data_IF_105282367951
#
_entry.id   IF_105282367951
#
_cell.length_a   1.000
_cell.length_b   1.000
_cell.length_c   1.000
_cell.angle_alpha   90.00
_cell.angle_beta   90.00
_cell.angle_gamma   90.00
#
_symmetry.space_group_name_H-M   'P 1'
#
loop_
_entity.id
_entity.type
_entity.pdbx_description
1 polymer ?
2 non-polymer ?
3 non-polymer ?
4 non-polymer ?
5 non-polymer ?
6 water ?
#
# COMPACT_ATOMS: atom_id res chain seq x y z
N UNK A 2 15.11 8.12 12.43
CA UNK A 2 16.05 8.07 11.34
C UNK A 2 16.07 9.39 10.59
N UNK A 3 16.99 9.51 9.62
CA UNK A 3 17.08 10.70 8.80
C UNK A 3 16.00 10.72 7.73
N UNK A 4 15.57 11.93 7.33
CA UNK A 4 14.75 12.06 6.15
C UNK A 4 15.55 11.52 4.97
N UNK A 5 14.86 10.95 3.97
CA UNK A 5 15.51 10.33 2.81
C UNK A 5 14.80 10.64 1.53
N UNK A 6 15.57 10.73 0.46
CA UNK A 6 15.05 10.81 -0.90
C UNK A 6 15.73 9.70 -1.72
N UNK A 7 15.62 9.77 -3.03
CA UNK A 7 16.35 8.86 -3.92
C UNK A 7 17.55 9.59 -4.53
N UNK A 8 18.63 8.85 -4.81
CA UNK A 8 19.88 9.39 -5.34
C UNK A 8 19.75 9.89 -6.78
N UNK A 9 18.85 9.24 -7.54
CA UNK A 9 18.64 9.59 -8.93
C UNK A 9 17.22 9.16 -9.33
N UNK A 10 16.75 9.63 -10.50
CA UNK A 10 15.43 9.28 -11.01
C UNK A 10 15.35 7.77 -11.24
N UNK A 11 14.24 7.15 -10.84
CA UNK A 11 14.00 5.70 -10.98
C UNK A 11 12.72 5.53 -11.77
N UNK A 12 12.73 4.65 -12.76
CA UNK A 12 11.56 4.42 -13.59
C UNK A 12 11.04 3.01 -13.48
N UNK A 13 9.71 2.88 -13.57
CA UNK A 13 9.00 1.60 -13.56
C UNK A 13 7.87 1.70 -14.56
N UNK A 14 7.45 0.56 -15.13
CA UNK A 14 6.36 0.63 -16.11
C UNK A 14 5.69 -0.71 -16.23
N UNK A 15 4.43 -0.68 -16.68
CA UNK A 15 3.69 -1.91 -16.88
C UNK A 15 2.20 -1.69 -16.78
N UNK A 16 1.45 -2.78 -16.98
CA UNK A 16 -0.01 -2.69 -16.87
C UNK A 16 -0.45 -2.39 -15.43
N UNK A 17 -1.57 -1.69 -15.33
CA UNK A 17 -2.26 -1.45 -14.06
C UNK A 17 -3.30 -2.54 -13.88
N UNK A 18 -3.44 -3.04 -12.65
CA UNK A 18 -4.35 -4.17 -12.39
C UNK A 18 -5.82 -3.85 -12.61
N UNK A 19 -6.21 -2.61 -12.34
CA UNK A 19 -7.62 -2.22 -12.53
C UNK A 19 -7.95 -1.66 -13.90
N UNK A 20 -7.12 -0.75 -14.39
CA UNK A 20 -7.41 -0.13 -15.68
C UNK A 20 -7.05 -1.06 -16.83
N UNK A 21 -6.09 -1.97 -16.60
CA UNK A 21 -5.59 -2.79 -17.70
C UNK A 21 -4.73 -2.01 -18.68
N UNK A 22 -4.43 -0.72 -18.39
CA UNK A 22 -3.69 0.14 -19.31
C UNK A 22 -2.22 0.07 -18.93
N UNK A 23 -1.34 0.35 -19.87
CA UNK A 23 0.09 0.37 -19.63
C UNK A 23 0.46 1.77 -19.14
N UNK A 24 1.10 1.87 -17.98
CA UNK A 24 1.51 3.17 -17.45
C UNK A 24 2.97 3.18 -17.08
N UNK A 25 3.50 4.41 -16.85
CA UNK A 25 4.91 4.58 -16.50
C UNK A 25 5.01 5.49 -15.28
N UNK A 26 6.03 5.25 -14.45
CA UNK A 26 6.33 6.05 -13.26
C UNK A 26 7.73 6.53 -13.39
N UNK A 27 7.99 7.75 -12.90
CA UNK A 27 9.32 8.26 -12.73
C UNK A 27 9.39 8.82 -11.31
N UNK A 28 10.28 8.24 -10.47
CA UNK A 28 10.43 8.71 -9.09
C UNK A 28 11.56 9.71 -9.05
N UNK A 29 11.24 10.94 -8.62
CA UNK A 29 12.14 12.06 -8.62
C UNK A 29 12.65 12.41 -7.25
N UNK A 30 13.95 12.73 -7.12
CA UNK A 30 14.45 13.21 -5.81
C UNK A 30 13.80 14.54 -5.46
N UNK A 31 13.68 14.81 -4.13
CA UNK A 31 13.15 16.06 -3.61
C UNK A 31 13.84 16.42 -2.33
N UNK A 32 13.89 17.73 -2.03
CA UNK A 32 14.53 18.21 -0.83
C UNK A 32 13.73 17.92 0.46
N UNK A 33 14.38 18.16 1.61
CA UNK A 33 13.73 17.98 2.90
C UNK A 33 12.46 18.83 2.98
N UNK A 34 11.44 18.28 3.67
CA UNK A 34 10.16 18.95 3.88
C UNK A 34 9.18 18.85 2.73
N UNK A 35 9.57 18.20 1.61
CA UNK A 35 8.66 18.10 0.48
C UNK A 35 7.52 17.10 0.77
N UNK A 36 7.83 16.00 1.41
CA UNK A 36 6.89 14.90 1.59
C UNK A 36 6.81 14.04 0.35
N UNK A 37 5.91 13.06 0.40
CA UNK A 37 5.66 12.16 -0.74
C UNK A 37 4.50 12.74 -1.52
N UNK A 38 4.68 12.92 -2.82
CA UNK A 38 3.56 13.40 -3.63
C UNK A 38 3.64 12.74 -5.00
N UNK A 39 2.52 12.63 -5.66
CA UNK A 39 2.44 12.17 -7.04
C UNK A 39 2.32 13.40 -7.93
N UNK A 40 2.65 13.23 -9.22
CA UNK A 40 2.54 14.36 -10.13
C UNK A 40 1.93 13.77 -11.41
N UNK A 41 0.86 14.41 -11.92
CA UNK A 41 0.26 13.92 -13.14
C UNK A 41 -0.31 15.11 -13.89
N UNK A 42 0.02 15.23 -15.20
CA UNK A 42 -0.53 16.30 -16.03
C UNK A 42 -0.45 17.68 -15.39
N UNK A 43 0.70 17.99 -14.80
CA UNK A 43 0.95 19.30 -14.24
C UNK A 43 0.42 19.53 -12.84
N UNK A 44 -0.19 18.51 -12.24
CA UNK A 44 -0.81 18.64 -10.93
C UNK A 44 -0.06 17.77 -9.92
N UNK A 45 0.22 18.37 -8.74
CA UNK A 45 0.79 17.60 -7.64
C UNK A 45 -0.34 17.06 -6.76
N UNK A 46 -0.27 15.76 -6.43
CA UNK A 46 -1.30 15.11 -5.61
C UNK A 46 -0.54 14.58 -4.40
N UNK A 47 -0.63 15.25 -3.26
CA UNK A 47 0.10 14.73 -2.09
C UNK A 47 -0.39 13.36 -1.69
N UNK A 48 0.51 12.54 -1.13
CA UNK A 48 0.13 11.20 -0.69
C UNK A 48 -0.42 11.32 0.74
N UNK A 49 -1.60 11.91 0.83
CA UNK A 49 -2.24 12.18 2.12
C UNK A 49 -3.72 11.84 2.02
N UNK A 50 -4.32 11.57 3.17
CA UNK A 50 -5.69 11.11 3.24
C UNK A 50 -6.69 12.09 2.68
N UNK A 51 -6.38 13.40 2.69
CA UNK A 51 -7.34 14.38 2.16
C UNK A 51 -7.58 14.16 0.67
N UNK A 52 -6.66 13.50 -0.02
CA UNK A 52 -6.73 13.31 -1.47
C UNK A 52 -7.28 11.95 -1.86
N UNK A 53 -7.76 11.14 -0.90
CA UNK A 53 -8.33 9.85 -1.25
C UNK A 53 -9.67 10.09 -1.94
N UNK A 54 -9.88 9.39 -3.08
CA UNK A 54 -11.16 9.53 -3.83
C UNK A 54 -11.91 8.20 -3.99
N UNK A 55 -11.28 7.07 -3.67
CA UNK A 55 -11.89 5.75 -3.85
C UNK A 55 -11.13 4.78 -2.99
N UNK A 56 -11.83 3.82 -2.36
CA UNK A 56 -11.23 2.80 -1.49
C UNK A 56 -11.78 1.39 -1.73
N UNK A 57 -12.56 1.14 -2.78
CA UNK A 57 -13.08 -0.22 -3.01
C UNK A 57 -12.15 -0.91 -4.00
N UNK A 58 -11.42 -1.87 -3.50
CA UNK A 58 -10.51 -2.75 -4.23
C UNK A 58 -9.17 -2.15 -4.55
N UNK A 59 -8.92 -0.87 -4.13
CA UNK A 59 -7.63 -0.20 -4.22
C UNK A 59 -7.80 1.12 -3.50
N UNK A 60 -6.70 1.81 -3.22
CA UNK A 60 -6.72 3.16 -2.68
C UNK A 60 -6.30 4.08 -3.81
N UNK A 61 -7.19 5.03 -4.13
CA UNK A 61 -6.95 5.95 -5.23
C UNK A 61 -6.93 7.38 -4.75
N UNK A 62 -6.05 8.20 -5.35
CA UNK A 62 -5.90 9.61 -4.97
C UNK A 62 -6.26 10.49 -6.15
N UNK A 63 -6.66 11.72 -5.85
CA UNK A 63 -6.95 12.65 -6.92
C UNK A 63 -6.85 14.07 -6.43
N UNK A 64 -6.59 14.97 -7.37
CA UNK A 64 -6.64 16.40 -7.09
C UNK A 64 -6.85 17.16 -8.40
N UNK A 65 -7.75 18.16 -8.41
CA UNK A 65 -7.93 19.00 -9.60
C UNK A 65 -8.21 18.22 -10.89
N UNK A 66 -8.98 17.17 -10.79
CA UNK A 66 -9.39 16.38 -11.94
C UNK A 66 -8.39 15.35 -12.39
N UNK A 67 -7.27 15.22 -11.70
CA UNK A 67 -6.25 14.22 -12.03
C UNK A 67 -6.27 13.12 -11.01
N UNK A 68 -6.45 11.89 -11.43
CA UNK A 68 -6.58 10.74 -10.54
C UNK A 68 -5.52 9.70 -10.79
N UNK A 69 -5.12 9.01 -9.75
CA UNK A 69 -4.17 7.90 -9.85
C UNK A 69 -4.70 6.74 -9.03
N UNK A 70 -4.95 5.63 -9.68
CA UNK A 70 -5.41 4.43 -8.98
C UNK A 70 -4.25 3.62 -8.41
N UNK A 71 -4.57 2.91 -7.33
CA UNK A 71 -3.74 1.85 -6.78
C UNK A 71 -2.42 2.32 -6.29
N UNK A 72 -2.46 3.27 -5.34
CA UNK A 72 -1.22 3.82 -4.78
C UNK A 72 -0.64 2.99 -3.62
N UNK A 73 -1.38 2.05 -3.09
CA UNK A 73 -1.00 1.40 -1.83
C UNK A 73 0.31 0.65 -1.82
N UNK A 74 0.68 0.03 -2.96
CA UNK A 74 1.89 -0.79 -2.96
C UNK A 74 3.14 0.07 -3.03
N UNK A 75 3.17 1.08 -3.93
CA UNK A 75 4.34 1.95 -3.94
C UNK A 75 4.43 2.74 -2.60
N UNK A 76 3.29 3.18 -2.04
CA UNK A 76 3.38 3.90 -0.77
C UNK A 76 3.87 2.96 0.33
N UNK A 77 3.47 1.67 0.33
CA UNK A 77 3.96 0.79 1.38
C UNK A 77 5.47 0.64 1.31
N UNK A 78 6.01 0.48 0.09
CA UNK A 78 7.46 0.34 -0.04
C UNK A 78 8.15 1.61 0.45
N UNK A 79 7.65 2.79 0.05
CA UNK A 79 8.30 4.01 0.52
C UNK A 79 8.20 4.13 2.05
N UNK A 80 7.09 3.71 2.66
CA UNK A 80 6.94 3.78 4.11
C UNK A 80 7.96 2.83 4.76
N UNK A 81 8.08 1.60 4.24
CA UNK A 81 9.03 0.62 4.82
C UNK A 81 10.48 1.05 4.72
N UNK A 82 10.85 1.76 3.65
CA UNK A 82 12.23 2.24 3.48
C UNK A 82 12.42 3.60 4.10
N UNK A 83 11.33 4.19 4.61
CA UNK A 83 11.37 5.53 5.23
C UNK A 83 11.88 6.57 4.24
N UNK A 84 11.48 6.46 2.98
CA UNK A 84 11.72 7.53 2.01
C UNK A 84 10.62 8.55 2.31
N UNK A 85 11.03 9.81 2.56
CA UNK A 85 10.10 10.84 3.00
C UNK A 85 9.89 11.95 2.02
N UNK A 86 10.80 12.16 1.06
CA UNK A 86 10.71 13.28 0.12
C UNK A 86 10.88 12.75 -1.27
N UNK A 87 9.83 12.73 -2.10
CA UNK A 87 9.97 12.22 -3.45
C UNK A 87 8.75 12.66 -4.22
N UNK A 88 8.91 12.79 -5.55
CA UNK A 88 7.74 13.02 -6.41
C UNK A 88 7.61 11.81 -7.32
N UNK A 89 6.43 11.20 -7.33
CA UNK A 89 6.14 10.06 -8.20
C UNK A 89 5.36 10.57 -9.39
N UNK A 90 6.07 10.82 -10.52
CA UNK A 90 5.43 11.28 -11.76
C UNK A 90 4.77 10.07 -12.41
N UNK A 91 3.46 10.18 -12.70
CA UNK A 91 2.71 9.07 -13.31
C UNK A 91 2.26 9.51 -14.69
N UNK A 92 2.64 8.69 -15.73
CA UNK A 92 2.21 8.91 -17.10
C UNK A 92 1.21 7.77 -17.29
N UNK A 93 -0.07 8.09 -17.10
CA UNK A 93 -1.11 7.09 -17.09
C UNK A 93 -2.08 7.34 -15.95
N UNK A 94 -2.91 6.33 -15.65
CA UNK A 94 -4.00 6.48 -14.71
C UNK A 94 -3.91 5.61 -13.48
N UNK A 95 -2.82 4.86 -13.34
CA UNK A 95 -2.68 3.88 -12.27
C UNK A 95 -1.22 3.53 -12.11
N UNK A 96 -0.84 3.10 -10.92
CA UNK A 96 0.50 2.63 -10.67
C UNK A 96 0.60 1.21 -11.28
N UNK A 97 1.68 0.89 -12.01
CA UNK A 97 1.82 -0.49 -12.52
C UNK A 97 1.77 -1.51 -11.37
N UNK A 98 1.16 -2.65 -11.62
CA UNK A 98 1.04 -3.68 -10.59
C UNK A 98 2.29 -4.56 -10.52
N UNK A 99 3.02 -4.65 -11.62
CA UNK A 99 4.22 -5.49 -11.73
C UNK A 99 3.82 -6.94 -11.36
N UNK A 100 4.55 -7.65 -10.46
CA UNK A 100 4.20 -9.03 -10.18
C UNK A 100 3.13 -9.18 -9.10
N UNK A 101 2.53 -8.08 -8.67
CA UNK A 101 1.52 -8.08 -7.63
C UNK A 101 2.05 -7.78 -6.24
N UNK A 102 3.37 -7.70 -6.11
CA UNK A 102 4.01 -7.41 -4.82
C UNK A 102 4.81 -6.12 -4.89
N UNK A 103 5.45 -5.78 -3.80
CA UNK A 103 6.32 -4.60 -3.78
C UNK A 103 7.76 -4.89 -4.13
N UNK A 104 8.11 -6.10 -4.57
CA UNK A 104 9.50 -6.49 -4.74
C UNK A 104 10.32 -5.63 -5.67
N UNK A 105 9.84 -5.42 -6.89
CA UNK A 105 10.63 -4.66 -7.85
C UNK A 105 10.86 -3.22 -7.39
N UNK A 106 9.80 -2.60 -6.80
CA UNK A 106 9.98 -1.24 -6.25
C UNK A 106 10.99 -1.26 -5.11
N UNK A 107 10.86 -2.23 -4.18
CA UNK A 107 11.70 -2.28 -3.01
C UNK A 107 13.15 -2.49 -3.37
N UNK A 108 13.44 -3.43 -4.26
CA UNK A 108 14.85 -3.73 -4.59
C UNK A 108 15.51 -2.53 -5.27
N UNK A 109 14.78 -1.83 -6.13
CA UNK A 109 15.33 -0.70 -6.87
C UNK A 109 15.51 0.51 -5.97
N UNK A 110 14.49 0.83 -5.16
CA UNK A 110 14.58 2.00 -4.31
C UNK A 110 15.64 1.80 -3.19
N UNK A 111 15.72 0.59 -2.64
CA UNK A 111 16.63 0.34 -1.54
C UNK A 111 18.10 0.57 -1.89
N UNK A 112 18.46 0.32 -3.16
CA UNK A 112 19.83 0.49 -3.65
C UNK A 112 20.11 1.95 -4.05
N UNK A 113 19.08 2.83 -3.95
CA UNK A 113 19.18 4.21 -4.42
C UNK A 113 18.72 5.23 -3.40
N UNK A 114 18.91 4.94 -2.12
CA UNK A 114 18.54 5.85 -1.03
C UNK A 114 19.59 6.94 -0.84
N UNK A 115 19.11 8.19 -0.71
CA UNK A 115 19.97 9.31 -0.35
C UNK A 115 19.54 9.85 1.01
N UNK A 116 20.39 9.73 2.02
CA UNK A 116 20.09 10.30 3.35
C UNK A 116 20.15 11.84 3.25
N UNK A 117 19.25 12.50 3.98
CA UNK A 117 19.21 13.95 4.01
C UNK A 117 19.62 14.48 5.38
N UNK A 118 19.43 15.78 5.63
CA UNK A 118 20.05 16.47 6.76
C UNK A 118 19.29 16.68 8.04
N UNK A 119 18.03 16.32 8.05
CA UNK A 119 17.27 16.43 9.29
C UNK A 119 16.64 15.05 9.56
N UNK A 120 16.18 14.88 10.77
CA UNK A 120 15.53 13.65 11.19
C UNK A 120 14.07 13.65 10.83
N UNK A 121 13.47 12.45 10.74
CA UNK A 121 12.06 12.35 10.41
C UNK A 121 11.22 12.75 11.63
N UNK A 122 10.11 13.47 11.38
CA UNK A 122 9.09 13.77 12.40
C UNK A 122 8.03 12.70 12.15
N UNK A 123 8.09 11.62 12.90
CA UNK A 123 7.13 10.52 12.75
C UNK A 123 5.73 10.89 13.19
N UNK A 124 4.73 10.23 12.61
CA UNK A 124 3.37 10.33 13.12
C UNK A 124 3.36 9.28 14.24
N UNK A 125 3.29 9.74 15.50
CA UNK A 125 3.36 8.84 16.64
C UNK A 125 1.94 8.69 17.20
N UNK A 126 1.38 7.47 17.14
CA UNK A 126 0.04 7.23 17.70
C UNK A 126 0.10 7.54 19.21
N UNK A 127 -0.76 8.44 19.69
CA UNK A 127 -0.70 8.91 21.09
C UNK A 127 -1.50 8.08 22.09
N UNK A 128 -2.62 7.51 21.65
CA UNK A 128 -3.48 6.71 22.54
C UNK A 128 -4.22 5.62 21.79
N UNK A 129 -4.75 4.59 22.49
CA UNK A 129 -5.51 3.53 21.81
C UNK A 129 -6.78 4.05 21.14
N UNK A 130 -7.10 3.46 19.99
CA UNK A 130 -8.28 3.76 19.20
C UNK A 130 -8.73 2.48 18.49
N UNK A 131 -10.04 2.35 18.31
CA UNK A 131 -10.65 1.24 17.61
C UNK A 131 -11.63 1.80 16.57
N UNK A 132 -11.51 1.33 15.33
CA UNK A 132 -12.46 1.64 14.27
C UNK A 132 -13.10 0.34 13.82
N UNK A 133 -14.39 0.38 13.46
CA UNK A 133 -15.10 -0.83 13.05
C UNK A 133 -16.05 -0.54 11.90
N UNK A 134 -16.34 -1.58 11.13
CA UNK A 134 -17.33 -1.55 10.05
C UNK A 134 -17.75 -2.97 9.70
N UNK A 135 -19.03 -3.30 9.93
CA UNK A 135 -19.65 -4.60 9.63
C UNK A 135 -18.76 -5.82 9.91
N UNK A 136 -18.40 -6.00 11.17
CA UNK A 136 -17.58 -7.10 11.65
C UNK A 136 -16.09 -6.95 11.46
N UNK A 137 -15.68 -5.96 10.65
CA UNK A 137 -14.25 -5.73 10.42
C UNK A 137 -13.79 -4.73 11.47
N UNK A 138 -12.54 -4.85 11.96
CA UNK A 138 -12.09 -3.99 13.05
C UNK A 138 -10.60 -3.66 12.92
N UNK A 139 -10.19 -2.43 13.28
CA UNK A 139 -8.76 -2.09 13.34
C UNK A 139 -8.52 -1.34 14.64
N UNK A 140 -7.50 -1.80 15.37
CA UNK A 140 -7.09 -1.13 16.59
C UNK A 140 -5.71 -0.56 16.41
N UNK A 141 -5.47 0.65 16.91
CA UNK A 141 -4.14 1.25 16.90
C UNK A 141 -3.84 1.64 18.34
N UNK A 142 -2.57 1.61 18.73
CA UNK A 142 -2.14 1.96 20.08
C UNK A 142 -0.67 2.40 20.06
N UNK A 143 -0.18 3.11 21.08
CA UNK A 143 1.20 3.58 21.02
C UNK A 143 2.25 2.46 21.00
N UNK A 144 3.35 2.74 20.29
CA UNK A 144 4.52 1.88 20.18
C UNK A 144 5.67 2.74 19.67
N UNK A 145 6.91 2.45 20.10
CA UNK A 145 8.04 3.23 19.57
C UNK A 145 8.50 2.70 18.24
N UNK A 146 7.97 1.53 17.85
CA UNK A 146 8.28 0.87 16.58
C UNK A 146 6.99 0.65 15.81
N UNK A 147 7.07 0.59 14.49
CA UNK A 147 5.89 0.23 13.70
C UNK A 147 5.69 -1.29 13.79
N UNK A 148 4.51 -1.71 14.25
CA UNK A 148 4.15 -3.12 14.38
C UNK A 148 2.75 -3.26 13.82
N UNK A 149 2.54 -4.19 12.86
CA UNK A 149 1.26 -4.32 12.20
C UNK A 149 0.88 -5.79 12.07
N UNK A 150 -0.27 -6.12 12.64
CA UNK A 150 -0.82 -7.48 12.54
C UNK A 150 -2.09 -7.45 11.74
N UNK A 151 -2.25 -8.44 10.86
CA UNK A 151 -3.51 -8.61 10.16
C UNK A 151 -3.99 -10.05 10.42
N UNK A 152 -5.27 -10.19 10.75
CA UNK A 152 -5.88 -11.52 10.92
C UNK A 152 -7.02 -11.64 9.91
N UNK A 153 -6.96 -12.70 9.11
CA UNK A 153 -7.97 -12.99 8.11
C UNK A 153 -8.83 -14.16 8.55
N UNK A 154 -10.05 -14.19 8.03
CA UNK A 154 -10.98 -15.31 8.25
C UNK A 154 -11.53 -15.63 6.87
N UNK A 155 -10.76 -16.40 6.10
CA UNK A 155 -11.09 -16.70 4.71
C UNK A 155 -12.15 -17.75 4.55
N UNK A 156 -12.99 -17.57 3.52
CA UNK A 156 -14.10 -18.48 3.23
C UNK A 156 -13.70 -19.56 2.23
N UNK A 157 -12.47 -20.03 2.34
CA UNK A 157 -11.95 -21.11 1.53
C UNK A 157 -10.99 -21.92 2.41
N UNK A 158 -10.21 -22.76 1.77
CA UNK A 158 -9.33 -23.70 2.47
C UNK A 158 -8.37 -23.01 3.41
N UNK A 159 -8.03 -21.73 3.19
CA UNK A 159 -7.06 -21.03 4.05
C UNK A 159 -7.51 -20.83 5.48
N UNK A 160 -8.82 -20.69 5.68
CA UNK A 160 -9.37 -20.52 7.01
C UNK A 160 -8.83 -19.29 7.70
N UNK A 161 -8.52 -19.41 8.97
CA UNK A 161 -7.99 -18.32 9.79
C UNK A 161 -6.47 -18.28 9.76
N UNK A 162 -5.91 -17.09 9.47
CA UNK A 162 -4.46 -16.91 9.45
C UNK A 162 -4.19 -15.53 10.03
N UNK A 163 -3.02 -15.36 10.64
CA UNK A 163 -2.57 -14.09 11.21
C UNK A 163 -1.10 -13.90 10.83
N UNK A 164 -0.70 -12.63 10.66
CA UNK A 164 0.72 -12.32 10.42
C UNK A 164 1.03 -10.98 11.06
N UNK A 165 2.20 -10.88 11.68
CA UNK A 165 2.69 -9.65 12.29
C UNK A 165 4.01 -9.21 11.66
N UNK A 166 4.01 -7.97 11.14
CA UNK A 166 5.21 -7.27 10.71
C UNK A 166 5.75 -6.49 11.91
N UNK A 167 7.08 -6.53 12.07
CA UNK A 167 7.77 -5.65 12.99
C UNK A 167 8.95 -5.05 12.20
N UNK A 168 9.46 -3.89 12.66
CA UNK A 168 10.63 -3.27 12.01
C UNK A 168 11.79 -4.24 11.97
N UNK A 169 12.44 -4.29 10.82
CA UNK A 169 13.57 -5.18 10.56
C UNK A 169 13.13 -6.36 9.71
N UNK A 170 11.81 -6.58 9.59
CA UNK A 170 11.28 -7.71 8.84
C UNK A 170 10.57 -7.30 7.56
N UNK A 171 11.02 -6.20 6.95
CA UNK A 171 10.44 -5.67 5.71
C UNK A 171 10.44 -6.70 4.59
N UNK A 172 11.52 -7.51 4.53
CA UNK A 172 11.67 -8.52 3.48
C UNK A 172 10.62 -9.62 3.56
N UNK A 173 9.92 -9.74 4.71
CA UNK A 173 8.89 -10.77 4.88
C UNK A 173 7.55 -10.39 4.26
N UNK A 174 7.35 -9.11 3.88
CA UNK A 174 6.06 -8.72 3.29
C UNK A 174 6.16 -8.13 1.89
N UNK A 175 7.37 -7.74 1.44
CA UNK A 175 7.51 -7.08 0.15
C UNK A 175 7.38 -8.02 -1.05
N UNK A 176 7.37 -9.33 -0.82
CA UNK A 176 7.20 -10.29 -1.92
C UNK A 176 5.79 -10.88 -1.91
N UNK A 177 4.95 -10.52 -0.95
CA UNK A 177 3.61 -11.10 -0.87
C UNK A 177 2.68 -10.39 -1.87
N UNK A 178 2.03 -11.18 -2.74
CA UNK A 178 1.25 -10.61 -3.83
C UNK A 178 -0.20 -10.32 -3.50
N UNK A 179 -0.78 -9.39 -4.28
CA UNK A 179 -2.20 -9.15 -4.27
C UNK A 179 -2.88 -10.51 -4.61
N UNK A 180 -4.11 -10.68 -4.16
CA UNK A 180 -4.81 -11.96 -4.30
C UNK A 180 -6.26 -11.69 -4.51
N UNK A 181 -6.95 -12.70 -5.08
CA UNK A 181 -8.39 -12.61 -5.35
C UNK A 181 -9.00 -13.97 -5.29
N UNK A 182 -10.29 -13.99 -4.97
CA UNK A 182 -11.02 -15.25 -4.91
C UNK A 182 -11.80 -15.38 -6.20
N UNK A 183 -11.83 -16.60 -6.79
CA UNK A 183 -12.47 -16.77 -8.09
C UNK A 183 -13.92 -16.34 -8.07
N UNK A 184 -14.64 -16.56 -6.95
CA UNK A 184 -16.06 -16.21 -6.86
C UNK A 184 -16.30 -14.69 -6.84
N UNK A 185 -15.25 -13.89 -6.60
CA UNK A 185 -15.41 -12.44 -6.53
C UNK A 185 -15.02 -11.70 -7.79
N UNK A 186 -14.39 -12.40 -8.74
CA UNK A 186 -13.87 -11.78 -9.96
C UNK A 186 -14.99 -11.22 -10.84
N UNK A 187 -16.11 -11.92 -10.99
CA UNK A 187 -17.21 -11.40 -11.81
C UNK A 187 -17.65 -10.01 -11.29
N UNK A 188 -17.78 -9.84 -9.96
CA UNK A 188 -18.19 -8.54 -9.40
C UNK A 188 -17.15 -7.47 -9.75
N UNK A 189 -15.87 -7.77 -9.55
CA UNK A 189 -14.82 -6.80 -9.84
C UNK A 189 -14.88 -6.34 -11.29
N UNK A 190 -15.06 -7.29 -12.23
CA UNK A 190 -15.14 -6.93 -13.65
C UNK A 190 -16.40 -6.12 -13.93
N UNK A 191 -17.52 -6.47 -13.28
CA UNK A 191 -18.81 -5.81 -13.54
C UNK A 191 -18.81 -4.38 -13.05
N UNK A 192 -18.00 -4.03 -12.06
CA UNK A 192 -17.93 -2.65 -11.59
C UNK A 192 -16.84 -1.84 -12.28
N UNK A 193 -16.31 -2.36 -13.39
CA UNK A 193 -15.33 -1.64 -14.21
C UNK A 193 -13.91 -1.70 -13.69
N UNK A 194 -13.59 -2.70 -12.87
CA UNK A 194 -12.28 -2.88 -12.27
C UNK A 194 -11.64 -4.21 -12.74
N UNK A 195 -10.45 -4.45 -12.24
CA UNK A 195 -9.69 -5.68 -12.51
C UNK A 195 -9.36 -5.95 -13.95
N UNK A 196 -9.31 -4.89 -14.82
CA UNK A 196 -9.09 -5.14 -16.24
C UNK A 196 -7.72 -5.66 -16.57
N UNK A 197 -6.74 -5.40 -15.72
CA UNK A 197 -5.40 -5.88 -15.96
C UNK A 197 -5.02 -7.11 -15.15
N UNK A 198 -5.99 -7.65 -14.40
CA UNK A 198 -5.71 -8.79 -13.54
C UNK A 198 -5.46 -10.07 -14.31
N UNK A 199 -4.46 -10.86 -13.85
CA UNK A 199 -4.14 -12.13 -14.48
C UNK A 199 -3.37 -12.97 -13.46
N UNK A 200 -3.06 -14.21 -13.82
CA UNK A 200 -2.24 -15.09 -13.01
C UNK A 200 -0.79 -14.64 -12.97
N UNK A 201 -0.40 -13.65 -13.82
CA UNK A 201 0.97 -13.14 -13.81
C UNK A 201 1.13 -12.07 -12.73
N UNK A 202 0.02 -11.48 -12.21
CA UNK A 202 0.15 -10.43 -11.21
C UNK A 202 -0.74 -10.60 -9.99
N UNK A 203 -1.49 -11.71 -9.91
CA UNK A 203 -2.42 -11.93 -8.80
C UNK A 203 -2.37 -13.40 -8.40
N UNK A 204 -2.38 -13.68 -7.10
CA UNK A 204 -2.61 -15.02 -6.58
C UNK A 204 -4.15 -15.23 -6.60
N UNK A 205 -4.64 -16.19 -7.45
CA UNK A 205 -6.07 -16.42 -7.55
C UNK A 205 -6.41 -17.76 -6.92
N UNK A 206 -7.35 -17.72 -5.98
CA UNK A 206 -7.72 -18.90 -5.21
C UNK A 206 -9.18 -19.22 -5.37
N UNK A 207 -9.49 -20.51 -5.31
CA UNK A 207 -10.86 -20.98 -5.31
C UNK A 207 -11.22 -21.50 -3.92
N UNK A 208 -12.40 -22.11 -3.77
CA UNK A 208 -12.79 -22.68 -2.48
C UNK A 208 -11.78 -23.74 -2.04
N UNK A 209 -11.27 -24.53 -3.00
CA UNK A 209 -10.31 -25.63 -2.73
C UNK A 209 -8.99 -25.54 -3.49
N UNK A 210 -8.97 -24.80 -4.57
CA UNK A 210 -7.93 -24.75 -5.59
C UNK A 210 -7.06 -23.49 -5.54
N UNK A 211 -5.83 -23.63 -6.08
CA UNK A 211 -4.90 -22.53 -6.29
C UNK A 211 -4.75 -22.48 -7.79
N UNK A 212 -5.15 -21.34 -8.42
CA UNK A 212 -5.04 -21.28 -9.87
C UNK A 212 -3.61 -21.17 -10.36
N UNK A 213 -2.75 -20.41 -9.66
CA UNK A 213 -1.39 -20.14 -10.09
C UNK A 213 -0.58 -21.43 -10.13
N UNK A 214 0.02 -21.82 -11.28
CA UNK A 214 0.79 -23.08 -11.29
C UNK A 214 1.98 -23.03 -10.33
N UNK A 215 2.55 -21.83 -10.08
CA UNK A 215 3.72 -21.68 -9.21
C UNK A 215 3.32 -21.76 -7.71
N UNK A 216 2.01 -21.75 -7.44
CA UNK A 216 1.50 -21.81 -6.08
C UNK A 216 1.74 -20.55 -5.27
N UNK A 217 1.62 -20.68 -3.95
CA UNK A 217 1.83 -19.59 -3.00
C UNK A 217 3.28 -19.37 -2.71
N UNK A 218 3.67 -18.10 -2.52
CA UNK A 218 5.05 -17.80 -2.13
C UNK A 218 5.29 -18.13 -0.66
N UNK A 219 4.22 -18.05 0.14
CA UNK A 219 4.21 -18.39 1.56
C UNK A 219 2.85 -18.95 1.87
N UNK A 220 2.74 -19.87 2.85
CA UNK A 220 1.43 -20.41 3.18
C UNK A 220 0.41 -19.37 3.64
N UNK A 221 0.91 -18.24 4.18
CA UNK A 221 0.04 -17.16 4.63
C UNK A 221 0.30 -15.90 3.74
N UNK A 222 0.64 -16.12 2.43
CA UNK A 222 0.87 -14.97 1.55
C UNK A 222 -0.28 -13.95 1.60
N UNK A 223 -1.57 -14.34 1.61
CA UNK A 223 -2.63 -13.31 1.60
C UNK A 223 -2.58 -12.40 2.83
N UNK A 224 -2.37 -12.92 4.04
CA UNK A 224 -2.34 -12.01 5.19
C UNK A 224 -1.07 -11.18 5.22
N UNK A 225 0.06 -11.73 4.68
CA UNK A 225 1.26 -10.89 4.55
C UNK A 225 0.93 -9.71 3.61
N UNK A 226 0.21 -9.99 2.50
CA UNK A 226 -0.12 -8.91 1.58
C UNK A 226 -1.04 -7.89 2.25
N UNK A 227 -2.01 -8.30 3.05
CA UNK A 227 -2.89 -7.36 3.73
C UNK A 227 -2.13 -6.47 4.72
N UNK A 228 -1.08 -7.01 5.37
CA UNK A 228 -0.25 -6.19 6.24
C UNK A 228 0.45 -5.14 5.36
N UNK A 229 0.99 -5.59 4.21
CA UNK A 229 1.67 -4.70 3.27
C UNK A 229 0.70 -3.58 2.79
N UNK A 230 -0.52 -3.90 2.46
CA UNK A 230 -1.49 -2.88 2.02
C UNK A 230 -1.74 -1.87 3.16
N UNK A 231 -1.92 -2.35 4.40
CA UNK A 231 -2.21 -1.47 5.53
C UNK A 231 -1.05 -0.52 5.77
N UNK A 232 0.22 -1.01 5.62
CA UNK A 232 1.35 -0.10 5.77
C UNK A 232 1.35 1.00 4.70
N UNK A 233 0.90 0.66 3.48
CA UNK A 233 0.77 1.68 2.43
C UNK A 233 -0.31 2.71 2.78
N UNK A 234 -1.48 2.26 3.22
CA UNK A 234 -2.57 3.15 3.60
C UNK A 234 -2.20 4.03 4.80
N UNK A 235 -1.42 3.46 5.74
CA UNK A 235 -1.01 4.27 6.89
C UNK A 235 -0.12 5.44 6.48
N UNK A 236 0.63 5.29 5.36
CA UNK A 236 1.49 6.41 4.96
C UNK A 236 0.68 7.63 4.50
N UNK A 237 -0.63 7.46 4.33
CA UNK A 237 -1.50 8.61 4.04
C UNK A 237 -1.65 9.53 5.24
N UNK A 238 -1.11 9.15 6.38
CA UNK A 238 -0.99 10.08 7.50
C UNK A 238 0.04 11.20 7.16
N UNK A 239 0.91 10.97 6.16
CA UNK A 239 1.79 12.02 5.65
C UNK A 239 3.18 12.02 6.24
N UNK A 240 3.49 11.07 7.14
CA UNK A 240 4.81 10.90 7.73
C UNK A 240 4.93 9.42 8.06
N UNK A 241 6.14 8.85 8.13
CA UNK A 241 6.26 7.46 8.61
C UNK A 241 5.65 7.35 10.01
N UNK A 242 5.07 6.18 10.30
CA UNK A 242 4.25 6.00 11.47
C UNK A 242 4.89 5.12 12.54
N UNK A 243 4.71 5.53 13.81
CA UNK A 243 5.10 4.70 14.94
C UNK A 243 3.84 4.39 15.72
N UNK A 244 3.49 3.10 15.74
CA UNK A 244 2.30 2.64 16.45
C UNK A 244 2.17 1.14 16.26
N UNK A 245 1.32 0.50 17.07
CA UNK A 245 1.05 -0.93 17.00
C UNK A 245 -0.38 -1.06 16.50
N UNK A 246 -0.56 -1.81 15.41
CA UNK A 246 -1.86 -1.92 14.78
C UNK A 246 -2.28 -3.36 14.69
N UNK A 247 -3.58 -3.58 14.82
CA UNK A 247 -4.19 -4.92 14.66
C UNK A 247 -5.42 -4.75 13.81
N UNK A 248 -5.44 -5.39 12.64
CA UNK A 248 -6.59 -5.35 11.75
C UNK A 248 -7.22 -6.75 11.67
N UNK A 249 -8.53 -6.82 11.96
CA UNK A 249 -9.28 -8.05 11.79
C UNK A 249 -10.14 -7.82 10.56
N UNK A 250 -9.77 -8.45 9.42
CA UNK A 250 -10.59 -8.39 8.20
C UNK A 250 -10.67 -7.00 7.56
N UNK A 251 -9.77 -6.09 7.92
CA UNK A 251 -9.79 -4.75 7.35
C UNK A 251 -9.44 -4.72 5.87
N UNK A 252 -9.96 -3.71 5.21
CA UNK A 252 -9.70 -3.45 3.80
C UNK A 252 -9.35 -1.97 3.66
N UNK A 253 -9.19 -1.49 2.42
CA UNK A 253 -8.77 -0.10 2.24
C UNK A 253 -9.77 0.90 2.87
N UNK A 254 -11.08 0.65 2.76
CA UNK A 254 -12.05 1.58 3.33
C UNK A 254 -11.84 1.75 4.83
N UNK A 255 -11.67 0.62 5.56
CA UNK A 255 -11.49 0.75 7.00
C UNK A 255 -10.10 1.32 7.37
N UNK A 256 -9.07 0.98 6.56
CA UNK A 256 -7.74 1.52 6.79
C UNK A 256 -7.76 3.04 6.69
N UNK A 257 -8.46 3.57 5.66
CA UNK A 257 -8.56 5.02 5.45
C UNK A 257 -9.41 5.68 6.54
N UNK A 258 -10.46 4.98 7.00
CA UNK A 258 -11.27 5.48 8.11
C UNK A 258 -10.40 5.64 9.35
N UNK A 259 -9.53 4.64 9.63
CA UNK A 259 -8.62 4.76 10.78
C UNK A 259 -7.69 5.93 10.61
N UNK A 260 -7.06 6.05 9.42
CA UNK A 260 -6.13 7.16 9.21
C UNK A 260 -6.80 8.53 9.43
N UNK A 261 -8.02 8.69 8.92
CA UNK A 261 -8.69 9.98 9.06
C UNK A 261 -9.03 10.25 10.53
N UNK A 262 -9.41 9.21 11.29
CA UNK A 262 -9.68 9.41 12.72
C UNK A 262 -8.41 9.79 13.49
N UNK A 263 -7.26 9.09 13.21
CA UNK A 263 -6.02 9.41 13.88
C UNK A 263 -5.56 10.84 13.53
N UNK A 264 -5.71 11.23 12.27
CA UNK A 264 -5.25 12.55 11.83
C UNK A 264 -6.06 13.65 12.51
N UNK A 265 -7.37 13.42 12.65
CA UNK A 265 -8.29 14.38 13.28
C UNK A 265 -7.93 14.57 14.75
N UNK A 266 -7.68 13.45 15.46
CA UNK A 266 -7.32 13.39 16.89
C UNK A 266 -6.07 14.20 17.20
N UNK A 267 -5.04 14.11 16.33
CA UNK A 267 -3.73 14.72 16.55
C UNK A 267 -3.47 16.03 15.80
N UNK A 268 -4.52 16.60 15.18
CA UNK A 268 -4.55 17.84 14.37
C UNK A 268 -3.56 18.95 14.78
X LIG B 1 -18.47 -5.40 -1.57
X LIG B 1 -18.04 -5.52 -2.81
X LIG B 1 -17.40 -4.42 -3.14
X LIG B 1 -17.43 -3.57 -2.08
X LIG B 1 -18.10 -4.18 -1.10
X LIG C 1 -2.55 -4.82 -2.29
X LIG D 1 -16.69 -4.16 -5.03
X LIG E 1 -17.14 -1.88 -5.73
X LIG F 1 -10.87 -3.43 -0.39
X LIG G 1 -9.19 -8.62 -8.26
X LIG G 1 -9.15 -8.24 -6.95
X LIG G 1 -8.48 -7.10 -6.57
X LIG G 1 -8.37 -9.38 -11.03
X LIG G 1 -7.29 -10.10 -10.56
X LIG G 1 -6.99 -11.29 -11.17
X LIG G 1 -7.77 -11.77 -12.21
X LIG G 1 -8.86 -11.04 -12.66
X LIG G 1 -9.16 -9.82 -12.07
X LIG G 1 -7.01 -5.93 -4.61
X LIG G 1 -7.52 -5.45 -0.74
X LIG G 1 -6.31 -7.45 -1.00
X LIG G 1 -6.53 -7.44 -2.51
X LIG G 1 -5.38 -4.01 -2.65
X LIG G 1 -7.87 -6.67 -8.83
X LIG G 1 -7.83 -6.32 -7.50
X LIG G 1 -8.56 -7.81 -9.19
X LIG G 1 -5.26 -5.35 -2.89
X LIG G 1 -7.73 -5.32 -2.23
X LIG G 1 -6.64 -6.02 -3.07
X LIG G 1 -4.19 -5.95 -3.05
X LIG G 1 -7.44 -6.83 -0.36
X LIG G 1 -4.11 -3.37 -2.67
X LIG G 1 -8.66 -8.13 -10.52
X LIG G 1 -8.61 -6.72 -4.86
X LIG G 1 -7.35 -13.26 -12.94
#
# INVERSE_FOLDING_TARGET
>A
MGLEKTVKEKLSFEGVGIHTGEYSKLIIHPEKEGTGIRFFKNGVYIPARHEFVVHTNHSTDLGFKGQRIKTVEHILSVLHLLEITNVTIEVIGNEIPILDGSGWEFYEAIRKNILNQNREIDYFVVEEPIIVEDEGRLIKAEPSDTLEVTYEGEFKNFLGRQKFTFVEGNEEEIVLARTFAFDWEIEHIKKVGLGKGGSLKNTLVLGKDKVYNPEGLRYENEPVRHKVFDLIGDLYLLGSPVKGKFYSFRGGHSLNVKLVKELAKKQKLTR
>B hetero
1 IMD N1 C2 N3 C4 C5
>C hetero
1 ZN ZN
>D hetero
1 ZN ZN
>E hetero
1 CL CL
>F hetero
1 CL CL
>G hetero
1 3BW C1 C2 C3 C8 C9 C10 C11 C12 C13 C16 C19 C21 C22 N25 C5 C4 C6 C23 C18 C17 O24 O20 O26 O7 S15 CL1
#
